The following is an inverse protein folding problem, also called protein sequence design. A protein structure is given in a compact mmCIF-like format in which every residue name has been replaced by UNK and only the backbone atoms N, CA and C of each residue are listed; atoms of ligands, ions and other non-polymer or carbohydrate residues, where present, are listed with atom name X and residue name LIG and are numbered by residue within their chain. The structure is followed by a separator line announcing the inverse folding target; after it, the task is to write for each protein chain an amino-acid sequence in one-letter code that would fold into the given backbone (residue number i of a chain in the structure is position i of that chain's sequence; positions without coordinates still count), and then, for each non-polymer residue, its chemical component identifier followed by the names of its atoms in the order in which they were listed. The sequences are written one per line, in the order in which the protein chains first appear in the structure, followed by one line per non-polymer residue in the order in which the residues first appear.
data_IF_703151934190
#
_entry.id   IF_703151934190
#
_cell.length_a   1.000
_cell.length_b   1.000
_cell.length_c   1.000
_cell.angle_alpha   90.00
_cell.angle_beta   90.00
_cell.angle_gamma   90.00
#
_symmetry.space_group_name_H-M   'P 1'
#
loop_
_entity.id
_entity.type
_entity.pdbx_description
1 polymer ?
#
# COMPACT_ATOMS: atom_id res chain seq x y z
N UNK A 1 9.03 -9.11 23.82
CA UNK A 1 8.06 -8.30 23.48
C UNK A 1 7.37 -8.39 22.51
N UNK A 2 5.67 -8.89 22.37
CA UNK A 2 5.18 -8.89 21.33
C UNK A 2 5.68 -8.06 20.26
N UNK A 3 6.19 -7.91 19.01
CA UNK A 3 5.93 -6.86 18.12
C UNK A 3 4.46 -6.82 17.52
N UNK A 4 4.80 -5.60 17.67
CA UNK A 4 3.28 -4.64 16.93
C UNK A 4 2.98 -4.83 15.40
N UNK A 5 2.56 -5.30 14.74
CA UNK A 5 2.22 -5.59 13.32
C UNK A 5 1.52 -4.42 12.89
N UNK A 6 2.05 -3.60 11.43
CA UNK A 6 1.03 -2.82 10.77
C UNK A 6 -0.48 -3.26 10.61
N UNK A 7 -0.70 -4.45 10.49
CA UNK A 7 -2.18 -5.01 10.87
C UNK A 7 -2.73 -4.82 12.15
N UNK A 8 -2.04 -5.21 12.88
CA UNK A 8 -2.43 -4.60 14.83
C UNK A 8 -2.90 -3.14 14.58
N UNK A 9 -1.66 -2.03 14.04
CA UNK A 9 -2.08 -1.09 14.08
C UNK A 9 -3.34 -0.47 13.16
N UNK A 10 -3.64 -0.97 12.42
CA UNK A 10 -4.30 -0.96 11.35
C UNK A 10 -5.87 -1.08 12.28
N UNK A 11 -5.79 -1.90 13.21
CA UNK A 11 -7.33 -2.87 13.21
C UNK A 11 -7.36 -1.85 14.82
N UNK A 12 -6.71 -1.09 15.52
CA UNK A 12 -6.36 -0.05 16.18
C UNK A 12 -6.80 1.14 15.96
N UNK A 13 -6.41 1.40 14.93
CA UNK A 13 -6.76 3.03 14.32
C UNK A 13 -8.27 2.71 13.97
N UNK A 14 -8.46 1.95 13.05
CA UNK A 14 -10.20 1.49 12.79
C UNK A 14 -11.20 1.58 14.35
N UNK A 15 -10.48 0.92 15.09
CA UNK A 15 -11.69 0.70 16.54
C UNK A 15 -11.38 2.04 16.47
N UNK A 16 -10.57 3.15 16.93
CA UNK A 16 -10.63 4.55 17.10
C UNK A 16 -11.49 5.81 16.66
N UNK A 17 -11.41 5.19 15.30
CA UNK A 17 -12.07 5.64 14.51
C UNK A 17 -13.67 5.64 14.91
N UNK A 18 -14.12 4.55 14.95
CA UNK A 18 -15.35 3.93 15.17
C UNK A 18 -15.95 4.95 16.72
N UNK A 19 -14.96 5.62 17.62
CA UNK A 19 -15.40 6.67 18.76
C UNK A 19 -14.80 7.93 18.28
N UNK A 20 -14.19 8.79 17.75
CA UNK A 20 -13.45 9.64 17.39
C UNK A 20 -14.66 10.32 15.92
N UNK A 21 -14.36 11.83 15.86
CA UNK A 21 -15.40 12.40 15.18
C UNK A 21 -14.48 13.33 14.94
N UNK A 22 -15.40 14.12 13.42
CA UNK A 22 -14.50 14.85 12.45
C UNK A 22 -13.44 14.63 12.10
N UNK A 23 -12.29 15.38 11.76
CA UNK A 23 -11.15 15.16 11.41
C UNK A 23 -10.51 14.56 11.70
N UNK A 24 -10.21 14.14 13.27
CA UNK A 24 -9.75 12.82 13.92
C UNK A 24 -10.50 11.24 13.39
N UNK A 25 -11.43 11.24 13.55
CA UNK A 25 -11.87 10.32 12.66
C UNK A 25 -11.43 10.02 11.22
N UNK A 26 -11.35 11.06 10.40
CA UNK A 26 -11.11 10.83 8.81
C UNK A 26 -9.40 10.67 9.02
N UNK A 27 -9.11 11.35 9.76
CA UNK A 27 -7.09 10.99 9.57
C UNK A 27 -6.98 9.88 10.26
N UNK A 28 -7.83 8.82 11.51
CA UNK A 28 -7.49 7.54 11.58
C UNK A 28 -8.14 6.40 10.71
N UNK A 29 -9.38 6.49 10.04
CA UNK A 29 -9.92 5.73 9.13
C UNK A 29 -8.53 5.98 7.80
N UNK A 30 -8.21 7.28 7.48
CA UNK A 30 -7.17 7.25 6.18
C UNK A 30 -5.87 5.94 6.26
N UNK A 31 -5.31 6.74 7.78
CA UNK A 31 -4.11 5.79 8.38
C UNK A 31 -4.60 4.67 8.36
N UNK A 32 -5.69 3.90 9.08
CA UNK A 32 -5.65 2.28 9.06
C UNK A 32 -6.08 2.15 7.90
N UNK A 33 -6.44 2.28 6.48
CA UNK A 33 -6.16 1.73 5.27
C UNK A 33 -5.34 2.26 4.68
N UNK A 34 -4.09 2.88 5.02
CA UNK A 34 -2.99 2.89 4.57
C UNK A 34 -1.85 2.12 5.29
N UNK A 35 -2.30 2.03 6.53
CA UNK A 35 -1.48 0.57 7.43
C UNK A 35 -1.16 -0.14 6.42
N UNK A 36 -2.00 -1.43 5.65
CA UNK A 36 -1.58 -2.25 4.92
C UNK A 36 -0.42 -2.31 3.71
N UNK A 37 -0.47 -0.99 3.23
CA UNK A 37 0.37 -0.22 2.02
C UNK A 37 1.46 -0.06 2.92
N UNK A 38 1.71 0.19 3.74
CA UNK A 38 3.20 0.97 4.58
C UNK A 38 4.18 -0.06 4.43
N UNK A 39 5.43 0.68 3.60
CA UNK A 39 6.44 -0.24 2.98
C UNK A 39 7.15 -1.33 3.92
N UNK A 40 7.39 -0.38 5.45
CA UNK A 40 7.97 -1.09 6.31
C UNK A 40 7.27 -1.23 7.61
N UNK A 41 7.47 -1.72 8.60
CA UNK A 41 6.46 -1.93 9.89
C UNK A 41 6.47 -0.59 10.74
N UNK A 42 5.69 0.13 11.40
CA UNK A 42 5.94 1.12 11.92
C UNK A 42 6.85 1.19 13.19
N UNK A 43 6.72 -0.19 13.94
CA UNK A 43 7.99 -0.14 14.77
C UNK A 43 9.41 -0.15 14.74
N UNK A 44 9.52 -0.75 13.07
CA UNK A 44 10.56 -1.40 12.77
C UNK A 44 11.91 0.40 12.24
N UNK A 45 10.68 1.32 11.80
CA UNK A 45 10.92 3.03 11.89
C UNK A 45 11.27 3.12 12.83
N UNK A 46 10.24 3.32 13.99
CA UNK A 46 10.37 3.69 15.64
C UNK A 46 11.59 3.43 15.87
N UNK A 47 11.95 2.13 15.89
CA UNK A 47 13.25 1.33 16.62
C UNK A 47 14.18 2.24 15.89
N UNK A 48 14.69 2.52 14.32
CA UNK A 48 15.54 3.08 13.61
C UNK A 48 15.65 4.61 14.11
N UNK A 49 15.18 5.23 14.62
CA UNK A 49 14.69 6.28 15.27
C UNK A 49 14.32 7.29 14.21
N UNK A 50 13.47 7.03 13.25
CA UNK A 50 12.89 7.78 11.83
C UNK A 50 11.38 8.13 12.53
N UNK A 51 11.29 9.14 11.73
CA UNK A 51 9.80 9.42 12.04
C UNK A 51 8.50 8.54 11.20
N UNK A 52 7.62 8.38 11.98
CA UNK A 52 6.23 7.81 11.94
C UNK A 52 5.61 8.90 10.83
N UNK A 53 5.52 10.09 10.95
CA UNK A 53 5.11 10.95 9.77
C UNK A 53 5.75 10.77 8.53
N UNK A 54 6.85 9.69 8.08
CA UNK A 54 7.00 9.52 7.32
C UNK A 54 6.08 8.25 6.57
N UNK A 55 5.11 7.47 7.20
CA UNK A 55 4.21 6.98 6.58
C UNK A 55 3.13 7.67 5.68
N UNK A 56 2.75 7.22 4.68
CA UNK A 56 1.70 7.19 4.47
C UNK A 56 0.08 7.90 4.78
N UNK A 57 -0.57 9.15 4.89
CA UNK A 57 -1.49 9.20 5.73
C UNK A 57 -1.28 9.22 7.53
N UNK A 58 -0.47 9.63 7.76
CA UNK A 58 0.16 9.79 9.21
C UNK A 58 0.64 11.01 9.12
N UNK A 59 -0.45 12.11 9.81
CA UNK A 59 0.04 13.16 10.51
C UNK A 59 0.40 12.90 12.21
N UNK A 60 0.78 14.24 12.85
CA UNK A 60 1.32 14.12 13.95
C UNK A 60 0.24 13.33 14.67
N UNK A 61 -0.94 13.48 14.71
CA UNK A 61 -1.78 13.08 15.49
C UNK A 61 -1.87 11.43 15.41
N UNK A 62 -1.68 10.82 14.58
CA UNK A 62 -1.87 9.68 14.44
C UNK A 62 -0.45 8.92 14.76
N UNK A 63 0.64 9.60 14.49
CA UNK A 63 1.73 9.25 15.18
C UNK A 63 2.19 9.16 16.55
N UNK A 64 1.39 10.26 17.23
CA UNK A 64 1.60 9.55 18.49
C UNK A 64 0.82 8.45 18.60
N UNK A 65 -0.55 8.49 18.53
CA UNK A 65 -1.52 7.34 18.65
C UNK A 65 -0.52 5.70 18.38
N UNK A 66 0.37 5.65 17.51
CA UNK A 66 1.03 4.77 16.82
C UNK A 66 2.42 4.73 17.73
N UNK A 67 2.94 5.84 18.07
CA UNK A 67 4.37 5.63 19.02
C UNK A 67 3.68 5.63 20.69
N UNK A 68 2.45 5.24 20.99
CA UNK A 68 1.92 5.28 22.47
C UNK A 68 1.97 3.40 22.44
N UNK A 69 1.10 3.30 21.08
CA UNK A 69 1.14 1.76 21.36
C UNK A 69 2.01 0.83 21.01
N UNK A 70 3.07 0.90 20.03
CA UNK A 70 3.94 0.62 19.51
C UNK A 70 4.89 0.27 21.15
N UNK A 71 5.09 1.77 21.80
CA UNK A 71 6.31 1.61 23.26
C UNK A 71 5.62 0.96 24.18
N UNK A 72 4.06 0.96 24.46
CA UNK A 72 3.02 0.38 25.15
C UNK A 72 2.35 -0.89 25.10
N UNK A 73 2.31 -2.12 24.41
CA UNK A 73 1.74 -2.93 24.10
C UNK A 73 0.64 -3.65 25.10
N UNK A 74 -0.29 -3.07 24.38
CA UNK A 74 -1.29 -3.69 25.43
C UNK A 74 -1.58 -5.13 24.66
N UNK A 75 -2.95 -5.77 25.56
CA UNK A 75 -3.09 -7.13 24.73
C UNK A 75 -3.80 -7.31 23.55
N UNK A 76 -3.63 -8.22 22.76
CA UNK A 76 -3.39 -8.53 21.55
C UNK A 76 -4.67 -8.37 21.05
N UNK A 77 -4.79 -7.19 19.30
CA UNK A 77 -6.07 -6.51 19.19
C UNK A 77 -6.88 -8.09 18.58
N UNK A 78 -7.88 -8.17 18.92
CA UNK A 78 -9.35 -8.96 18.91
C UNK A 78 -9.39 -8.43 16.51
N UNK A 79 -9.15 -9.45 15.91
CA UNK A 79 -8.79 -8.69 14.58
C UNK A 79 -10.35 -8.92 14.01
N UNK A 80 -11.21 -8.52 13.57
CA UNK A 80 -12.11 -8.71 12.77
C UNK A 80 -12.20 -9.67 11.77
N UNK A 81 -13.17 -10.81 11.44
CA UNK A 81 -12.98 -12.09 10.66
C UNK A 81 -12.87 -11.91 9.02
N UNK A 82 -13.52 -10.71 9.05
CA UNK A 82 -13.52 -10.00 7.55
C UNK A 82 -12.15 -9.39 6.60
N UNK A 83 -11.23 -9.26 8.03
CA UNK A 83 -9.86 -8.46 7.94
C UNK A 83 -8.75 -8.79 8.13
N UNK A 84 -9.11 -10.27 8.66
CA UNK A 84 -7.46 -10.44 9.27
C UNK A 84 -6.82 -11.29 8.91
N UNK A 85 -7.22 -12.19 7.57
CA UNK A 85 -6.15 -12.65 6.64
C UNK A 85 -5.48 -12.18 5.94
N UNK A 86 -5.03 -10.63 5.72
CA UNK A 86 -4.65 -10.30 5.37
C UNK A 86 -3.33 -9.75 5.47
N UNK A 87 -2.30 -10.24 4.48
CA UNK A 87 -0.91 -9.54 4.81
C UNK A 87 -0.45 -8.20 4.22
N UNK A 88 -0.23 -7.31 5.41
CA UNK A 88 -0.05 -6.15 5.18
C UNK A 88 1.85 -6.07 3.91
N UNK A 89 2.03 -5.03 3.25
CA UNK A 89 3.43 -4.87 2.36
C UNK A 89 4.78 -5.20 3.39
N UNK A 90 4.28 -4.50 4.08
CA UNK A 90 5.56 -5.31 4.84
C UNK A 90 5.66 -6.24 4.94
N UNK A 91 4.84 -6.79 5.50
CA UNK A 91 4.90 -8.70 5.77
C UNK A 91 5.14 -9.36 4.41
N UNK A 92 4.45 -8.71 3.40
CA UNK A 92 4.33 -9.63 1.98
C UNK A 92 5.92 -9.45 1.47
N UNK A 93 6.64 -8.44 1.29
CA UNK A 93 7.69 -8.31 1.74
C UNK A 93 8.64 -8.80 2.63
N UNK A 94 8.80 -8.89 3.63
CA UNK A 94 9.45 -9.86 4.44
C UNK A 94 9.23 -11.07 4.22
N UNK A 95 8.09 -11.96 3.77
CA UNK A 95 8.13 -13.69 3.01
C UNK A 95 8.56 -13.32 2.01
N UNK A 96 8.49 -12.45 1.28
CA UNK A 96 9.65 -12.69 -0.46
C UNK A 96 10.41 -12.87 0.02
N UNK A 97 11.75 -11.84 1.04
CA UNK A 97 12.95 -11.59 1.10
C UNK A 97 13.22 -12.75 1.30
N UNK A 98 12.86 -13.80 2.14
CA UNK A 98 12.92 -15.11 2.37
C UNK A 98 13.47 -15.75 1.16
N UNK A 99 12.69 -16.06 -0.44
CA UNK A 99 13.21 -16.96 -1.09
C UNK A 99 13.02 -15.26 -2.11
N UNK A 100 14.15 -14.99 -2.34
CA UNK A 100 14.04 -14.15 -3.46
C UNK A 100 13.91 -15.02 -5.07
N UNK A 101 13.98 -15.59 -5.36
CA UNK A 101 14.11 -16.70 -6.35
C UNK A 101 12.52 -16.35 -6.87
N UNK A 102 11.29 -16.57 -6.50
CA UNK A 102 9.78 -15.95 -6.75
C UNK A 102 9.90 -14.37 -7.66
N UNK A 103 10.31 -13.79 -7.34
CA UNK A 103 10.73 -12.43 -8.26
C UNK A 103 11.13 -12.81 -9.79
N UNK A 104 12.40 -13.69 -9.52
CA UNK A 104 13.18 -13.70 -10.62
C UNK A 104 12.26 -14.91 -11.64
N UNK A 105 11.45 -15.59 -11.13
CA UNK A 105 10.52 -16.48 -12.02
C UNK A 105 9.59 -15.23 -12.85
N UNK A 106 8.63 -13.82 -11.98
CA UNK A 106 8.16 -13.60 -13.02
C UNK A 106 8.64 -13.22 -14.72
N UNK A 107 8.08 -13.27 -15.04
CA UNK A 107 8.65 -12.80 -16.77
C UNK A 107 7.69 -12.12 -17.23
N UNK A 108 6.60 -11.04 -16.56
CA UNK A 108 5.73 -10.28 -16.78
C UNK A 108 4.57 -9.55 -16.40
N UNK A 109 4.15 -8.71 -16.33
CA UNK A 109 3.33 -7.98 -15.84
C UNK A 109 2.12 -7.74 -16.92
N UNK A 110 1.03 -8.13 -16.34
CA UNK A 110 -0.15 -8.31 -17.22
C UNK A 110 -0.89 -7.43 -17.16
N UNK A 111 -0.84 -6.31 -16.68
CA UNK A 111 -2.25 -5.24 -16.17
C UNK A 111 -1.01 -3.95 -15.35
N UNK A 112 -1.20 -3.36 -15.99
CA UNK A 112 -0.42 -1.61 -15.90
C UNK A 112 -1.06 -0.53 -16.90
N UNK A 113 -1.45 0.68 -16.53
CA UNK A 113 -2.11 1.48 -17.11
C UNK A 113 -0.74 2.76 -17.13
N UNK A 114 -1.12 3.47 -18.28
CA UNK A 114 -0.20 4.59 -18.94
C UNK A 114 -0.75 5.83 -18.60
N UNK A 115 0.10 7.04 -19.28
CA UNK A 115 -0.63 8.54 -18.85
C UNK A 115 -1.89 8.79 -20.08
N UNK A 116 -2.25 7.41 -21.13
CA UNK A 116 -2.98 7.58 -21.81
C UNK A 116 -4.13 7.36 -20.92
N UNK A 117 -4.42 7.03 -19.71
CA UNK A 117 -5.57 6.90 -18.69
C UNK A 117 -5.29 7.31 -17.36
N UNK A 118 -4.92 6.41 -16.54
CA UNK A 118 -4.54 6.82 -14.83
C UNK A 118 -3.48 6.08 -14.34
N UNK A 119 -2.49 5.71 -15.68
CA UNK A 119 -1.36 5.21 -15.15
C UNK A 119 -0.26 6.85 -14.88
N UNK A 120 0.86 6.68 -14.81
CA UNK A 120 1.99 7.68 -14.35
C UNK A 120 3.16 7.58 -15.36
N UNK A 121 3.50 6.25 -15.70
CA UNK A 121 4.50 6.32 -17.10
C UNK A 121 4.02 6.57 -18.81
N UNK A 122 4.76 6.81 -19.33
CA UNK A 122 4.85 6.53 -20.53
C UNK A 122 5.14 4.75 -21.06
N UNK A 123 3.99 4.48 -22.27
CA UNK A 123 4.27 3.47 -22.63
C UNK A 123 5.91 2.69 -22.58
N UNK A 124 6.66 3.35 -23.52
CA UNK A 124 7.81 3.31 -23.57
C UNK A 124 8.97 3.20 -21.64
N UNK A 125 8.24 4.36 -21.17
CA UNK A 125 8.82 4.02 -19.60
C UNK A 125 8.58 2.98 -19.17
N UNK A 126 6.97 2.11 -19.20
CA UNK A 126 6.50 0.85 -18.56
C UNK A 126 7.78 -0.09 -19.09
N UNK A 127 7.69 -0.15 -20.01
CA UNK A 127 8.59 -1.03 -21.17
C UNK A 127 9.84 -1.37 -20.54
N UNK A 128 10.77 -0.20 -20.10
CA UNK A 128 11.88 0.17 -19.97
C UNK A 128 12.02 -0.73 -18.44
N UNK A 129 10.98 -0.14 -17.33
CA UNK A 129 10.74 -0.77 -16.13
C UNK A 129 10.46 -2.13 -16.03
N UNK A 130 10.38 -2.72 -16.94
CA UNK A 130 9.87 -3.90 -16.99
C UNK A 130 11.10 -4.97 -17.36
N UNK A 131 11.73 -4.27 -18.35
CA UNK A 131 12.80 -4.91 -19.02
C UNK A 131 14.08 -4.57 -17.73
N UNK A 132 14.08 -3.57 -16.91
CA UNK A 132 14.56 -3.62 -15.67
C UNK A 132 14.41 -4.39 -14.64
N UNK A 133 13.16 -5.27 -14.78
CA UNK A 133 12.93 -6.41 -13.89
C UNK A 133 13.13 -7.54 -14.69
N UNK A 134 14.03 -7.70 -15.47
CA UNK A 134 13.67 -8.96 -16.07
C UNK A 134 13.09 -9.34 -16.84
N UNK A 135 11.76 -8.89 -16.88
CA UNK A 135 10.51 -9.12 -17.41
C UNK A 135 10.62 -9.26 -19.38
N UNK A 136 10.33 -10.20 -20.13
CA UNK A 136 10.30 -10.63 -21.24
C UNK A 136 9.16 -9.71 -22.39
N UNK A 137 7.94 -9.42 -21.71
CA UNK A 137 7.04 -8.53 -21.76
C UNK A 137 6.33 -8.07 -21.01
N UNK A 138 5.28 -6.67 -21.55
CA UNK A 138 4.21 -6.38 -20.47
C UNK A 138 2.87 -6.17 -21.14
N UNK A 139 2.27 -6.10 -20.34
CA UNK A 139 0.93 -5.87 -21.21
C UNK A 139 0.14 -4.53 -20.88
N UNK A 140 0.38 -3.42 -21.85
CA UNK A 140 -0.87 -2.38 -21.21
C UNK A 140 -2.21 -2.68 -21.47
N UNK A 141 -3.13 -1.95 -20.37
CA UNK A 141 -4.37 -2.45 -20.01
C UNK A 141 -4.86 -1.28 -19.58
N UNK A 142 -4.93 0.09 -20.15
CA UNK A 142 -5.37 1.62 -20.42
C UNK A 142 -6.99 1.06 -20.46
N UNK A 143 -7.85 1.94 -19.55
CA UNK A 143 -8.98 2.01 -19.31
C UNK A 143 -9.99 2.63 -20.32
N UNK A 144 -10.44 1.63 -21.06
CA UNK A 144 -11.63 2.10 -22.12
C UNK A 144 -12.91 3.47 -21.74
N UNK A 145 -12.97 3.86 -22.98
CA UNK A 145 -13.90 5.13 -22.67
C UNK A 145 -15.00 5.00 -21.65
N UNK A 146 -15.67 3.59 -21.48
CA UNK A 146 -16.54 3.50 -20.70
C UNK A 146 -16.45 3.98 -19.04
N UNK A 147 -14.78 4.03 -18.29
CA UNK A 147 -14.68 4.06 -17.08
C UNK A 147 -14.38 5.96 -17.21
N UNK A 148 -15.29 6.90 -17.09
CA UNK A 148 -14.92 8.36 -17.27
C UNK A 148 -14.17 8.60 -16.26
N UNK A 149 -14.29 8.04 -14.89
CA UNK A 149 -13.23 8.35 -13.47
C UNK A 149 -11.84 7.81 -13.84
N UNK A 150 -11.52 7.44 -15.01
CA UNK A 150 -10.53 6.54 -14.80
C UNK A 150 -9.34 7.27 -16.45
N UNK A 151 -10.17 7.88 -16.45
CA UNK A 151 -9.66 8.93 -17.76
C UNK A 151 -9.63 7.75 -19.18
N UNK A 152 -10.61 6.68 -19.12
CA UNK A 152 -10.53 6.06 -20.18
C UNK A 152 -10.39 6.14 -21.72
N UNK A 153 -9.71 5.69 -22.44
CA UNK A 153 -9.22 5.95 -23.96
C UNK A 153 -10.61 5.67 -24.93
N UNK A 154 -10.55 6.53 -26.01
CA UNK A 154 -11.48 6.17 -26.90
C UNK A 154 -10.31 5.45 -28.14
N UNK A 155 -11.19 5.14 -29.45
CA UNK A 155 -10.93 4.21 -30.32
C UNK A 155 -9.71 5.32 -31.40
N UNK A 156 -9.89 6.19 -31.39
CA UNK A 156 -8.71 7.30 -32.29
C UNK A 156 -7.37 7.19 -31.16
N UNK A 157 -7.55 8.04 -29.71
CA UNK A 157 -6.46 7.68 -29.01
C UNK A 157 -5.69 6.19 -28.88
N UNK A 158 -6.72 5.13 -28.69
CA UNK A 158 -5.94 3.48 -29.14
C UNK A 158 -5.09 3.37 -30.29
N UNK A 159 -5.45 4.41 -31.44
CA UNK A 159 -5.35 3.96 -32.46
C UNK A 159 -3.35 4.90 -32.34
N UNK A 160 -3.31 5.83 -31.71
CA UNK A 160 -2.89 6.90 -31.64
C UNK A 160 -1.28 6.69 -30.28
N UNK A 161 -1.88 5.42 -29.55
CA UNK A 161 -1.16 4.76 -28.37
C UNK A 161 0.17 4.01 -28.83
#
# INVERSE_FOLDING_TARGET
MAVVSNADLAELLAEQAQSAEGVRQQALKRAARSAFLWPDEAADLLQAGRSLTELHSVGPFVAEQLRSRIENPAAPVAHDPLRHEFLTLAQARKILARDSAWGQRLRCDLHMHTQWSDGSGTVAEMAAAGEQRGYNYVAITDHTKGLKIAGGIDEAQLLAQ
#
